data_IF_333003936656
#
_entry.id   IF_333003936656
#
_cell.length_a   1.000
_cell.length_b   1.000
_cell.length_c   1.000
_cell.angle_alpha   90.00
_cell.angle_beta   90.00
_cell.angle_gamma   90.00
#
_symmetry.space_group_name_H-M   'P 1'
#
loop_
_entity.id
_entity.type
_entity.pdbx_description
1 polymer ?
#
# COMPACT_ATOMS: atom_id res chain seq x y z
N UNK A 1 18.06 -16.79 -7.33
CA UNK A 1 17.98 -17.47 -5.62
C UNK A 1 18.48 -17.05 -4.93
N UNK A 2 19.26 -15.69 -4.70
CA UNK A 2 19.22 -14.87 -3.41
C UNK A 2 17.68 -13.92 -3.41
N UNK A 3 17.00 -13.62 -4.35
CA UNK A 3 16.08 -12.98 -4.65
C UNK A 3 15.18 -13.79 -3.91
N UNK A 4 15.49 -15.12 -3.73
CA UNK A 4 14.01 -15.90 -3.35
C UNK A 4 14.60 -16.50 -1.53
N UNK A 5 15.42 -16.05 -1.44
CA UNK A 5 16.12 -16.54 -0.47
C UNK A 5 16.13 -15.08 0.87
N UNK A 6 16.21 -14.12 0.33
CA UNK A 6 15.83 -12.93 1.43
C UNK A 6 14.46 -12.68 1.04
N UNK A 7 13.60 -12.98 0.27
CA UNK A 7 12.15 -12.95 0.50
C UNK A 7 11.40 -13.88 1.28
N UNK A 8 12.37 -14.90 1.57
CA UNK A 8 11.20 -16.12 2.69
C UNK A 8 11.93 -15.39 4.11
N UNK A 9 13.27 -14.84 4.34
CA UNK A 9 13.06 -14.34 5.33
C UNK A 9 12.14 -13.11 5.38
N UNK A 10 11.68 -12.56 4.73
CA UNK A 10 11.19 -11.22 5.32
C UNK A 10 9.66 -11.45 5.28
N UNK A 11 9.23 -12.69 4.75
CA UNK A 11 7.47 -12.88 4.88
C UNK A 11 7.49 -13.37 6.52
N UNK A 12 8.57 -13.91 6.96
CA UNK A 12 8.36 -14.30 8.11
C UNK A 12 7.99 -13.26 9.19
N UNK A 13 8.71 -12.07 8.76
CA UNK A 13 8.48 -10.37 9.81
C UNK A 13 7.27 -10.20 8.98
N UNK A 14 6.73 -10.41 7.98
CA UNK A 14 5.57 -9.44 8.51
C UNK A 14 4.62 -9.73 8.85
N UNK A 15 3.92 -8.63 10.53
CA UNK A 15 2.96 -9.45 11.09
C UNK A 15 1.31 -9.76 10.89
N UNK A 16 0.30 -10.34 11.47
CA UNK A 16 -0.60 -10.85 10.56
C UNK A 16 -1.43 -9.10 10.96
N UNK A 17 -2.20 -9.26 9.76
CA UNK A 17 -3.13 -7.89 9.35
C UNK A 17 -4.05 -7.54 11.03
N UNK A 18 -4.70 -8.67 11.34
CA UNK A 18 -5.58 -8.59 12.67
C UNK A 18 -5.45 -8.18 13.78
N UNK A 19 -3.81 -8.12 14.14
CA UNK A 19 -2.71 -7.57 15.06
C UNK A 19 -3.40 -5.95 15.11
N UNK A 20 -3.65 -5.20 14.27
CA UNK A 20 -3.58 -3.80 13.62
C UNK A 20 -5.26 -3.51 13.29
N UNK A 21 -5.85 -4.38 12.54
CA UNK A 21 -7.04 -4.04 11.62
C UNK A 21 -8.00 -5.53 11.63
N UNK A 22 -9.44 -5.20 11.69
CA UNK A 22 -9.93 -6.37 11.83
C UNK A 22 -11.41 -5.68 11.14
N UNK A 23 -12.56 -6.39 10.25
CA UNK A 23 -13.70 -5.73 9.65
C UNK A 23 -14.63 -5.53 10.72
N UNK A 24 -14.64 -4.03 10.25
CA UNK A 24 -15.78 -3.63 11.19
C UNK A 24 -14.65 -1.95 12.20
N UNK A 25 -13.23 -2.81 11.79
CA UNK A 25 -12.52 -0.88 12.39
C UNK A 25 -12.68 -0.15 11.52
N UNK A 26 -11.94 1.33 12.09
CA UNK A 26 -11.94 2.20 11.05
C UNK A 26 -10.54 1.84 10.15
N UNK A 27 -10.80 1.71 8.63
CA UNK A 27 -10.27 1.64 7.43
C UNK A 27 -9.13 2.80 7.39
N UNK A 28 -9.28 3.83 7.55
CA UNK A 28 -8.28 4.78 7.66
C UNK A 28 -7.14 4.79 8.46
N UNK A 29 -7.88 4.49 9.82
CA UNK A 29 -6.58 4.06 10.45
C UNK A 29 -5.92 2.32 10.49
N UNK A 30 -6.71 1.80 9.94
CA UNK A 30 -5.95 0.81 9.73
C UNK A 30 -4.84 0.41 8.95
N UNK A 31 -5.54 0.77 7.12
CA UNK A 31 -4.45 1.07 6.11
C UNK A 31 -3.18 1.99 6.91
N UNK A 32 -3.59 3.19 7.65
CA UNK A 32 -1.98 4.05 8.03
C UNK A 32 -1.40 2.91 8.95
N UNK A 33 -1.82 2.29 9.90
CA UNK A 33 -1.09 1.50 10.72
C UNK A 33 -0.11 -0.01 10.21
N UNK A 34 -1.05 -0.21 9.33
CA UNK A 34 -0.82 -1.26 8.40
C UNK A 34 0.68 -0.87 7.15
N UNK A 35 0.91 0.39 6.78
CA UNK A 35 1.45 0.76 6.00
C UNK A 35 2.78 1.17 7.13
N UNK A 36 2.71 1.58 7.79
CA UNK A 36 3.59 1.93 9.13
C UNK A 36 4.19 0.88 9.55
N UNK A 37 3.72 -0.36 9.95
CA UNK A 37 4.03 -1.70 10.20
C UNK A 37 5.32 -2.54 9.03
N UNK A 38 4.47 -2.06 8.13
CA UNK A 38 5.17 -3.09 6.46
C UNK A 38 6.23 -1.95 6.18
N UNK A 39 6.29 -0.83 6.57
CA UNK A 39 7.43 -0.08 5.41
C UNK A 39 8.76 0.27 6.81
N UNK A 40 8.01 -0.11 8.05
CA UNK A 40 9.10 -0.16 8.99
C UNK A 40 9.63 -1.27 9.51
N UNK A 41 9.36 -2.56 8.69
CA UNK A 41 10.16 -4.17 8.42
C UNK A 41 10.96 -3.91 7.47
N UNK A 42 10.44 -3.13 6.70
CA UNK A 42 11.13 -3.20 5.06
C UNK A 42 12.51 -2.25 5.47
N UNK A 43 12.48 -1.07 6.17
CA UNK A 43 13.66 -0.52 6.40
C UNK A 43 14.20 -0.78 7.67
N UNK A 44 13.99 -1.35 8.14
CA UNK A 44 15.01 -1.97 9.10
C UNK A 44 16.27 -2.36 8.77
N UNK A 45 16.38 -3.14 7.73
CA UNK A 45 17.94 -3.39 6.96
C UNK A 45 17.73 -2.73 5.90
N UNK A 46 18.16 -1.01 5.92
CA UNK A 46 17.99 -0.68 4.47
C UNK A 46 18.64 -1.28 2.97
N UNK A 47 19.93 -1.95 3.55
CA UNK A 47 20.84 -2.57 3.03
C UNK A 47 20.25 -3.88 2.33
N UNK A 48 19.70 -4.61 2.88
CA UNK A 48 19.05 -5.92 2.17
C UNK A 48 17.62 -5.05 1.25
N UNK A 49 17.14 -4.58 1.71
CA UNK A 49 15.97 -3.85 1.33
C UNK A 49 16.18 -3.37 -0.35
N UNK A 50 17.23 -2.71 -0.11
CA UNK A 50 18.12 -2.17 -1.69
C UNK A 50 18.53 -3.43 -2.47
N UNK A 51 19.43 -4.16 -1.73
CA UNK A 51 19.93 -5.38 -2.50
C UNK A 51 19.00 -6.30 -3.32
N UNK A 52 17.63 -6.20 -2.23
CA UNK A 52 16.39 -7.07 -2.66
C UNK A 52 15.59 -6.38 -3.88
N UNK A 53 15.96 -5.07 -3.87
CA UNK A 53 14.99 -4.75 -5.33
C UNK A 53 15.96 -4.58 -6.28
N UNK A 54 17.41 -4.17 -6.33
CA UNK A 54 18.17 -4.66 -7.48
C UNK A 54 18.06 -6.22 -7.70
N UNK A 55 18.02 -6.95 -6.77
CA UNK A 55 17.64 -8.54 -7.12
C UNK A 55 16.46 -8.85 -8.10
N UNK A 56 15.38 -7.95 -7.52
CA UNK A 56 14.15 -8.19 -8.39
C UNK A 56 14.05 -7.23 -9.93
N UNK A 57 14.70 -6.33 -10.07
CA UNK A 57 15.12 -5.73 -10.90
C UNK A 57 16.15 -6.48 -12.16
N UNK A 58 16.98 -7.36 -11.98
CA UNK A 58 17.41 -8.23 -12.41
C UNK A 58 16.81 -9.44 -12.92
N UNK A 59 16.23 -10.14 -11.76
CA UNK A 59 15.62 -10.78 -12.30
C UNK A 59 14.35 -10.72 -13.34
N UNK A 60 13.93 -9.44 -12.93
CA UNK A 60 12.36 -9.43 -14.25
C UNK A 60 13.31 -8.91 -15.53
N UNK A 61 14.64 -8.23 -15.86
CA UNK A 61 15.14 -8.10 -16.85
C UNK A 61 15.70 -9.40 -17.49
N UNK A 62 16.37 -10.48 -16.84
CA UNK A 62 16.75 -11.68 -17.04
C UNK A 62 15.14 -12.92 -17.77
N UNK A 63 14.15 -12.28 -17.28
CA UNK A 63 13.44 -13.37 -17.49
C UNK A 63 12.16 -13.06 -18.80
N UNK A 64 12.56 -13.93 -20.13
CA UNK A 64 11.59 -13.41 -20.75
C UNK A 64 10.64 -13.45 -21.06
N UNK A 65 10.05 -14.08 -20.22
CA UNK A 65 8.25 -13.76 -20.32
C UNK A 65 7.92 -12.52 -19.45
N UNK A 66 9.01 -11.66 -18.79
CA UNK A 66 8.63 -10.58 -17.91
C UNK A 66 7.64 -10.45 -17.37
N UNK A 67 7.18 -11.81 -16.89
CA UNK A 67 6.06 -11.64 -15.88
C UNK A 67 5.90 -11.00 -14.61
N UNK A 68 5.42 -10.66 -13.98
CA UNK A 68 5.39 -9.93 -12.95
C UNK A 68 5.68 -11.25 -11.38
N UNK A 69 7.41 -10.97 -11.19
CA UNK A 69 7.93 -11.99 -10.57
C UNK A 69 7.53 -11.82 -8.58
N UNK A 70 7.39 -10.47 -8.30
CA UNK A 70 7.14 -9.92 -7.00
C UNK A 70 5.77 -10.62 -6.24
N UNK A 71 5.44 -11.60 -5.19
CA UNK A 71 4.64 -12.14 -4.49
C UNK A 71 3.59 -10.97 -3.79
N UNK A 72 3.94 -9.84 -4.38
CA UNK A 72 2.61 -8.73 -3.91
C UNK A 72 2.63 -8.34 -2.07
N UNK A 73 3.00 -8.82 -1.23
CA UNK A 73 3.34 -8.44 -0.08
C UNK A 73 2.53 -7.81 1.01
N UNK A 74 2.23 -6.19 0.22
CA UNK A 74 1.46 -5.27 0.70
C UNK A 74 0.00 -5.95 0.50
N UNK A 75 -0.17 -6.25 -0.39
CA UNK A 75 -1.56 -6.66 -0.93
C UNK A 75 -2.49 -7.35 0.20
N UNK A 76 -1.77 -8.36 0.87
CA UNK A 76 -2.02 -8.76 2.06
C UNK A 76 -2.47 -8.06 3.71
N UNK A 77 -1.89 -6.85 3.23
CA UNK A 77 -3.03 -5.69 4.03
C UNK A 77 -3.96 -4.76 3.48
N UNK A 78 -3.90 -4.23 2.40
CA UNK A 78 -4.76 -3.58 1.19
C UNK A 78 -6.03 -4.14 1.04
N UNK A 79 -6.21 -5.93 0.58
CA UNK A 79 -7.18 -6.23 -0.46
C UNK A 79 -8.03 -6.45 0.81
N UNK A 80 -8.00 -7.14 2.03
CA UNK A 80 -8.33 -6.86 3.00
C UNK A 80 -9.34 -5.80 3.77
N UNK A 81 -8.44 -4.60 4.09
CA UNK A 81 -9.37 -3.47 4.23
C UNK A 81 -9.86 -2.92 3.05
N UNK A 82 -9.09 -2.79 1.93
CA UNK A 82 -10.33 -2.50 0.77
C UNK A 82 -11.36 -3.15 0.17
N UNK A 83 -11.47 -4.49 0.50
CA UNK A 83 -12.57 -5.30 0.31
C UNK A 83 -13.77 -4.98 1.31
N UNK A 84 -13.12 -5.07 2.11
CA UNK A 84 -14.61 -4.26 3.35
C UNK A 84 -15.24 -3.47 2.96
N UNK A 85 -14.74 -2.59 2.11
CA UNK A 85 -15.20 -1.33 2.21
C UNK A 85 -16.55 -1.17 0.58
N UNK A 86 -16.59 -2.71 0.28
CA UNK A 86 -17.58 -2.83 -0.88
C UNK A 86 -19.21 -2.85 -0.83
N UNK A 87 -19.10 -2.50 0.12
CA UNK A 87 -20.73 -1.64 0.73
C UNK A 87 -20.86 -0.62 0.56
N UNK A 88 -20.17 0.69 0.15
CA UNK A 88 -19.51 1.84 0.31
C UNK A 88 -18.98 2.39 -0.96
N UNK A 89 -17.67 1.57 -1.92
CA UNK A 89 -17.42 1.56 -2.65
C UNK A 89 -17.44 0.66 -4.15
N UNK A 90 -18.46 1.18 -5.03
CA UNK A 90 -17.88 0.55 -6.39
C UNK A 90 -16.64 -0.41 -7.05
N UNK A 91 -17.03 -1.64 -7.73
CA UNK A 91 -15.64 -2.21 -7.99
C UNK A 91 -14.60 -1.64 -8.35
N UNK A 92 -15.03 -0.53 -9.48
CA UNK A 92 -14.13 0.25 -10.11
C UNK A 92 -13.44 1.11 -9.06
N UNK A 93 -13.99 1.48 -8.17
CA UNK A 93 -13.25 2.64 -7.03
C UNK A 93 -12.01 1.54 -6.31
N UNK A 94 -12.60 0.83 -5.64
CA UNK A 94 -12.04 -0.53 -5.01
C UNK A 94 -10.73 -0.69 -5.91
N UNK A 95 -10.96 -1.50 -7.19
CA UNK A 95 -9.75 -1.05 -7.70
C UNK A 95 -8.61 -0.24 -7.93
N UNK A 96 -8.99 0.75 -8.15
CA UNK A 96 -8.06 1.89 -8.10
C UNK A 96 -7.77 2.10 -6.74
N UNK A 97 -7.66 2.21 -6.15
CA UNK A 97 -7.52 2.39 -4.18
C UNK A 97 -6.66 1.23 -4.11
N UNK A 98 -6.88 -0.05 -4.71
CA UNK A 98 -5.95 -0.89 -4.35
C UNK A 98 -4.45 -0.85 -5.05
N UNK A 99 -4.91 -0.61 -6.18
CA UNK A 99 -3.16 0.33 -7.09
C UNK A 99 -2.95 0.94 -6.86
N UNK A 100 -3.40 2.37 -6.18
CA UNK A 100 -2.86 3.32 -5.53
C UNK A 100 -2.33 3.08 -3.85
N UNK A 101 -2.97 2.21 -3.55
CA UNK A 101 -2.10 1.89 -1.78
C UNK A 101 -1.07 1.12 -2.81
N UNK A 102 -0.90 0.15 -3.50
CA UNK A 102 0.19 -0.52 -3.75
C UNK A 102 1.36 0.25 -4.04
N UNK A 103 1.02 1.44 -4.66
CA UNK A 103 1.95 2.22 -5.27
C UNK A 103 2.62 3.01 -4.11
N UNK A 104 2.12 3.17 -3.17
CA UNK A 104 2.18 3.93 -2.06
C UNK A 104 3.09 3.10 -0.71
N UNK A 105 2.67 2.00 -0.54
CA UNK A 105 3.04 0.95 0.39
C UNK A 105 4.20 0.45 -0.27
N UNK A 106 4.62 0.35 -1.15
CA UNK A 106 5.79 -0.07 -1.86
C UNK A 106 7.38 0.48 -1.37
N UNK A 107 8.01 -0.61 -1.63
CA UNK A 107 9.48 -0.53 -1.21
C UNK A 107 10.09 0.43 -2.09
N UNK A 108 9.82 0.99 -2.95
CA UNK A 108 10.02 2.04 -4.52
C UNK A 108 9.76 3.72 -3.50
N UNK A 109 8.27 3.73 -2.90
CA UNK A 109 8.20 4.70 -2.52
C UNK A 109 9.07 5.23 -1.07
N UNK A 110 9.27 4.02 -0.45
CA UNK A 110 10.04 4.45 0.64
C UNK A 110 11.82 4.95 -0.07
N UNK A 111 12.28 4.62 -1.02
CA UNK A 111 13.48 4.63 -1.38
C UNK A 111 13.41 5.61 -1.81
N UNK A 112 12.53 6.23 -2.80
CA UNK A 112 11.89 7.53 -3.61
C UNK A 112 12.37 8.96 -2.41
N UNK A 113 11.52 8.75 -1.53
CA UNK A 113 11.43 9.76 -0.31
C UNK A 113 12.40 10.03 0.35
N UNK A 114 13.14 8.66 0.81
CA UNK A 114 14.61 8.44 1.44
C UNK A 114 15.96 9.55 0.02
N UNK A 115 16.22 9.06 -1.05
CA UNK A 115 17.05 9.30 -2.17
C UNK A 115 16.89 10.40 -2.06
N UNK A 116 15.71 11.03 -2.88
CA UNK A 116 15.20 12.23 -3.89
C UNK A 116 14.99 12.99 -2.33
N UNK A 117 13.96 12.70 -1.61
CA UNK A 117 13.38 13.50 -0.80
C UNK A 117 14.39 13.97 0.69
N UNK A 118 15.67 12.88 1.01
CA UNK A 118 16.02 13.46 2.14
C UNK A 118 15.65 12.91 3.11
N UNK A 119 14.36 12.64 3.32
CA UNK A 119 14.18 12.23 4.40
C UNK A 119 14.58 11.15 5.47
N UNK A 120 14.20 11.65 6.66
CA UNK A 120 14.47 10.75 7.73
C UNK A 120 13.78 8.99 7.55
N UNK A 121 13.78 8.46 8.49
CA UNK A 121 13.39 7.00 8.15
C UNK A 121 11.83 7.47 8.77
N UNK A 122 11.90 8.28 10.04
CA UNK A 122 10.84 8.19 10.06
C UNK A 122 9.77 9.92 9.61
N UNK A 123 10.13 10.35 8.74
CA UNK A 123 9.80 11.33 7.82
C UNK A 123 8.72 10.57 7.46
N UNK A 124 10.09 9.06 6.30
CA UNK A 124 9.30 8.51 5.33
C UNK A 124 8.43 7.78 5.71
N UNK A 125 8.43 6.88 7.09
CA UNK A 125 7.37 6.16 7.77
C UNK A 125 6.14 7.23 7.83
N UNK A 126 6.38 8.23 8.31
CA UNK A 126 5.02 9.49 8.76
C UNK A 126 4.31 9.63 7.28
N UNK A 127 5.27 10.34 6.13
CA UNK A 127 4.64 10.57 5.31
C UNK A 127 3.90 9.35 4.33
N UNK A 128 4.45 8.38 3.97
CA UNK A 128 3.99 7.03 3.30
C UNK A 128 2.39 6.59 4.23
N UNK A 129 3.09 6.82 5.59
CA UNK A 129 1.41 6.05 6.32
C UNK A 129 0.56 7.62 6.40
N UNK A 130 0.58 8.54 6.39
CA UNK A 130 -0.05 9.68 5.67
C UNK A 130 -0.71 9.71 4.38
N UNK A 131 -0.22 8.94 3.53
CA UNK A 131 -0.51 9.26 1.71
C UNK A 131 -1.35 7.75 2.05
N UNK A 132 -0.90 6.55 2.65
CA UNK A 132 -2.28 5.89 2.33
C UNK A 132 -3.68 6.27 2.85
N UNK A 133 -3.81 6.60 4.28
CA UNK A 133 -4.42 7.40 4.90
C UNK A 133 -5.60 8.65 3.74
N UNK A 134 -4.59 9.48 3.52
CA UNK A 134 -5.29 10.31 2.43
C UNK A 134 -5.75 9.62 1.27
N UNK A 135 -5.43 8.62 0.34
CA UNK A 135 -6.19 7.18 -0.62
C UNK A 135 -7.01 7.04 -0.09
N UNK A 136 -7.35 6.41 1.22
CA UNK A 136 -8.49 5.36 1.58
C UNK A 136 -9.63 6.89 2.11
N UNK A 137 -9.45 8.12 2.93
CA UNK A 137 -9.96 9.26 2.42
C UNK A 137 -10.83 10.04 1.33
N UNK A 138 -10.27 9.93 0.27
CA UNK A 138 -10.30 10.32 -0.77
C UNK A 138 -11.30 9.52 -1.04
N UNK A 139 -10.91 8.22 -1.32
CA UNK A 139 -12.31 7.42 -1.47
C UNK A 139 -13.63 6.91 -0.84
N UNK A 140 -13.25 7.43 0.04
CA UNK A 140 -14.51 7.62 0.47
C UNK A 140 -15.62 8.80 0.44
N UNK A 141 -14.67 9.41 0.65
CA UNK A 141 -15.68 11.35 -0.24
C UNK A 141 -16.27 11.10 -1.26
N UNK A 142 -15.29 10.80 -2.49
CA UNK A 142 -16.03 10.61 -3.75
C UNK A 142 -16.82 9.63 -3.72
N UNK A 143 -16.96 8.61 -2.83
CA UNK A 143 -18.33 8.13 -2.52
C UNK A 143 -19.29 8.28 -2.42
N UNK A 144 -19.09 9.16 -1.09
CA UNK A 144 -20.76 10.40 -0.62
C UNK A 144 -21.10 10.93 -1.65
N UNK A 145 -20.06 11.73 -2.24
CA UNK A 145 -20.47 13.18 -3.32
C UNK A 145 -20.77 12.21 -4.38
N UNK A 146 -20.82 11.11 -4.71
CA UNK A 146 -21.66 10.31 -6.10
C UNK A 146 -23.39 10.02 -5.73
N UNK A 147 -23.50 10.15 -4.04
CA UNK A 147 -24.29 9.68 -3.22
C UNK A 147 -25.66 11.17 -3.21
N UNK A 148 -25.03 12.19 -3.12
CA UNK A 148 -25.74 13.33 -3.12
C UNK A 148 -26.45 13.35 -4.43
N UNK A 149 -28.30 13.31 -4.35
CA UNK A 149 -28.78 13.76 -5.58
C UNK A 149 -28.49 14.73 -5.72
N UNK A 150 -28.42 15.12 -7.19
CA UNK A 150 -28.13 16.35 -8.22
C UNK A 150 -29.54 17.50 -7.67
N UNK A 151 -29.03 18.34 -6.67
CA UNK A 151 -29.78 19.69 -6.78
C UNK A 151 -30.47 20.17 -7.77
N UNK A 152 -31.80 19.59 -7.54
CA UNK A 152 -32.85 19.66 -8.58
C UNK A 152 -33.14 21.16 -8.55
N UNK A 153 -32.24 21.83 -9.98
CA UNK A 153 -32.28 23.14 -10.16
C UNK A 153 -33.41 23.35 -10.76
N UNK A 154 -34.56 23.57 -9.85
CA UNK A 154 -35.81 23.86 -9.91
C UNK A 154 -36.56 24.75 -8.98
N UNK A 155 -35.77 25.95 -8.73
CA UNK A 155 -36.75 27.12 -8.13
C UNK A 155 -35.78 28.48 -9.08
N UNK A 156 -36.92 29.46 -9.64
CA UNK A 156 -38.40 29.66 -10.38
C UNK A 156 -38.04 30.56 -10.76
#
# INVERSE_FOLDING_TARGET
MEALISETAADRDMQPLERFWRPGDDPVKGIGVAANALHKMLIEDEIGLRVMERSFMTVWLENESHEPLRPGRRMNYIEPIVDSLKDVLSPRARKRLKQALSMVMGTEALIAVRDIGGASVDEALAAAAWAARALVRQALEEATCRTEPARDGRQR
#
